data_IF_457860086128
#
_entry.id   IF_457860086128
#
_cell.length_a   1.000
_cell.length_b   1.000
_cell.length_c   1.000
_cell.angle_alpha   90.00
_cell.angle_beta   90.00
_cell.angle_gamma   90.00
#
_symmetry.space_group_name_H-M   'P 1'
#
loop_
_entity.id
_entity.type
_entity.pdbx_description
1 polymer ?
#
# COMPACT_ATOMS: atom_id res chain seq x y z
N UNK A 1 -13.00 32.13 -44.25
CA UNK A 1 -13.22 32.16 -42.44
C UNK A 1 -12.58 30.85 -41.82
N UNK A 2 -11.27 30.78 -41.59
CA UNK A 2 -10.64 29.68 -41.00
C UNK A 2 -10.70 30.21 -39.27
N UNK A 3 -11.54 29.95 -38.72
CA UNK A 3 -11.71 29.47 -37.34
C UNK A 3 -9.94 29.02 -36.70
N UNK A 4 -9.03 29.58 -36.35
CA UNK A 4 -8.10 29.68 -35.83
C UNK A 4 -8.34 28.92 -34.37
N UNK A 5 -8.58 27.58 -33.90
CA UNK A 5 -9.35 26.43 -32.73
C UNK A 5 -8.29 27.26 -31.75
N UNK A 6 -8.24 27.94 -30.75
CA UNK A 6 -8.03 28.33 -29.14
C UNK A 6 -6.98 27.19 -28.78
N UNK A 7 -6.05 28.04 -28.79
CA UNK A 7 -4.40 27.13 -27.94
C UNK A 7 -4.54 25.58 -27.07
N UNK A 8 -5.97 26.23 -25.95
CA UNK A 8 -6.38 25.57 -25.36
C UNK A 8 -7.08 24.26 -25.82
N UNK A 9 -7.71 24.76 -27.21
CA UNK A 9 -8.62 23.79 -27.47
C UNK A 9 -7.80 22.34 -28.35
N UNK A 10 -6.79 22.92 -29.01
CA UNK A 10 -5.87 22.67 -29.57
C UNK A 10 -4.92 21.48 -28.60
N UNK A 11 -4.57 22.00 -27.49
CA UNK A 11 -3.82 21.23 -26.28
C UNK A 11 -4.93 20.44 -25.82
N UNK A 12 -6.07 20.63 -25.52
CA UNK A 12 -7.22 19.45 -25.50
C UNK A 12 -7.17 18.44 -26.16
N UNK A 13 -7.48 18.82 -27.16
CA UNK A 13 -8.00 17.59 -28.48
C UNK A 13 -6.65 16.66 -28.61
N UNK A 14 -4.97 17.28 -28.30
CA UNK A 14 -4.15 16.58 -28.14
C UNK A 14 -3.78 15.90 -27.15
N UNK A 15 -4.49 15.84 -26.16
CA UNK A 15 -4.72 15.47 -24.74
C UNK A 15 -5.39 14.30 -25.14
N UNK A 16 -6.60 14.31 -25.41
CA UNK A 16 -7.46 13.45 -25.26
C UNK A 16 -6.86 12.19 -26.25
N UNK A 17 -6.67 12.52 -27.74
CA UNK A 17 -5.71 11.81 -28.56
C UNK A 17 -4.52 10.86 -27.82
N UNK A 18 -3.94 11.39 -26.50
CA UNK A 18 -2.55 10.69 -26.40
C UNK A 18 -3.13 9.92 -25.28
N UNK A 19 -4.37 10.20 -24.26
CA UNK A 19 -4.74 9.42 -23.11
C UNK A 19 -5.80 7.98 -24.20
N UNK A 20 -6.18 8.61 -25.28
CA UNK A 20 -7.10 7.43 -25.38
C UNK A 20 -6.18 6.45 -26.32
N UNK A 21 -5.34 6.80 -26.48
CA UNK A 21 -3.77 5.86 -27.27
C UNK A 21 -3.98 4.82 -26.05
N UNK A 22 -3.53 3.42 -26.42
CA UNK A 22 -3.39 2.52 -25.69
C UNK A 22 -1.52 2.18 -25.19
N UNK A 23 -0.71 2.80 -26.12
CA UNK A 23 0.61 3.08 -25.69
C UNK A 23 0.93 5.05 -25.43
N UNK A 24 1.59 4.72 -24.70
CA UNK A 24 2.51 6.29 -24.48
C UNK A 24 3.98 5.86 -24.03
N UNK A 25 4.47 6.99 -24.83
CA UNK A 25 6.09 6.77 -24.68
C UNK A 25 6.27 7.43 -23.23
N UNK A 26 7.63 7.13 -23.08
CA UNK A 26 8.21 8.08 -21.99
C UNK A 26 8.17 9.46 -22.02
N UNK A 27 7.72 10.32 -23.70
CA UNK A 27 8.06 11.72 -23.65
C UNK A 27 7.14 12.37 -23.58
N UNK A 28 6.03 11.66 -24.13
CA UNK A 28 4.64 11.75 -24.55
C UNK A 28 4.27 12.04 -22.34
N UNK A 29 4.57 10.73 -21.90
CA UNK A 29 3.83 11.09 -20.37
C UNK A 29 4.76 12.13 -19.44
N UNK A 30 5.94 12.69 -19.66
CA UNK A 30 6.55 14.24 -19.67
C UNK A 30 6.28 14.98 -19.61
N UNK A 31 5.38 15.35 -20.72
CA UNK A 31 4.88 16.25 -21.83
C UNK A 31 3.34 16.71 -21.24
N UNK A 32 2.65 15.20 -20.55
CA UNK A 32 1.27 15.51 -19.94
C UNK A 32 1.85 16.38 -18.48
N UNK A 33 3.08 15.69 -17.66
CA UNK A 33 3.33 16.47 -16.63
C UNK A 33 3.12 17.99 -16.18
N UNK A 34 3.89 18.33 -17.46
CA UNK A 34 3.96 19.65 -17.89
C UNK A 34 2.46 20.53 -17.80
N UNK A 35 0.80 19.89 -18.07
CA UNK A 35 0.06 20.14 -18.15
C UNK A 35 -0.48 20.31 -16.80
N UNK A 36 -1.14 21.23 -16.41
CA UNK A 36 -1.46 21.50 -15.40
C UNK A 36 -2.81 20.79 -15.35
N UNK A 37 -3.47 19.96 -14.24
CA UNK A 37 -4.44 19.22 -14.01
C UNK A 37 -5.84 19.96 -14.08
N UNK A 38 -6.37 19.78 -15.34
CA UNK A 38 -7.52 20.52 -15.68
C UNK A 38 -8.49 19.56 -15.76
N UNK A 39 -9.56 20.28 -16.34
CA UNK A 39 -11.00 19.23 -16.30
C UNK A 39 -10.48 18.33 -17.45
N UNK A 40 -10.32 18.85 -18.72
CA UNK A 40 -9.73 17.88 -19.81
C UNK A 40 -9.16 16.87 -19.42
N UNK A 41 -7.95 16.71 -18.54
CA UNK A 41 -7.37 15.68 -18.34
C UNK A 41 -8.24 14.79 -17.15
N UNK A 42 -9.17 14.99 -16.45
CA UNK A 42 -9.84 14.42 -15.20
C UNK A 42 -11.16 13.88 -16.76
N UNK A 43 -11.46 14.60 -17.25
CA UNK A 43 -12.24 14.17 -18.48
C UNK A 43 -12.10 12.79 -19.26
N UNK A 44 -10.72 12.61 -20.03
CA UNK A 44 -10.53 12.67 -20.72
C UNK A 44 -9.88 10.84 -20.04
N UNK A 45 -9.22 11.30 -19.02
CA UNK A 45 -9.14 9.95 -18.10
C UNK A 45 -10.58 9.03 -17.94
N UNK A 46 -11.69 9.67 -17.47
CA UNK A 46 -13.01 9.25 -16.76
C UNK A 46 -12.99 8.04 -18.77
N UNK A 47 -13.70 9.58 -19.52
CA UNK A 47 -13.67 8.15 -20.72
C UNK A 47 -13.00 7.22 -20.89
N UNK A 48 -11.71 7.23 -20.83
CA UNK A 48 -10.66 5.90 -21.35
C UNK A 48 -11.17 4.75 -20.13
N UNK A 49 -11.33 5.38 -18.61
CA UNK A 49 -11.65 4.16 -17.54
C UNK A 49 -13.27 3.14 -18.25
N UNK A 50 -14.24 4.25 -18.64
CA UNK A 50 -15.69 4.07 -19.85
C UNK A 50 -15.57 2.93 -20.68
N UNK A 51 -14.61 3.41 -21.76
CA UNK A 51 -14.06 2.07 -22.33
C UNK A 51 -13.82 1.17 -21.99
N UNK A 52 -13.13 0.71 -21.05
CA UNK A 52 -12.64 -0.59 -20.27
C UNK A 52 -13.52 -1.34 -19.48
N UNK A 53 -14.41 -0.19 -18.53
CA UNK A 53 -14.67 -0.69 -17.44
C UNK A 53 -15.92 0.13 -17.17
N UNK A 54 -16.47 0.39 -17.95
CA UNK A 54 -18.08 1.59 -18.12
C UNK A 54 -18.27 1.85 -16.89
N UNK A 55 -19.36 2.20 -16.38
CA UNK A 55 -19.62 2.88 -15.06
C UNK A 55 -18.99 2.28 -13.80
N UNK A 56 -18.52 1.01 -13.52
CA UNK A 56 -18.51 0.04 -12.58
C UNK A 56 -17.49 0.67 -12.47
N UNK A 57 -17.61 0.77 -10.88
CA UNK A 57 -16.39 0.97 -9.53
C UNK A 57 -16.25 -0.19 -8.14
N UNK A 58 -14.75 -0.66 -8.60
CA UNK A 58 -14.38 -2.03 -7.80
C UNK A 58 -14.08 -1.25 -6.52
N UNK A 59 -14.41 -1.52 -5.33
CA UNK A 59 -13.68 -1.44 -4.17
C UNK A 59 -13.40 -2.49 -2.83
N UNK A 60 -12.27 -2.48 -2.22
CA UNK A 60 -12.18 -3.59 -1.23
C UNK A 60 -12.39 -3.25 0.13
N UNK A 61 -12.93 -3.15 1.51
CA UNK A 61 -13.34 -2.73 2.17
C UNK A 61 -12.29 -3.53 2.90
N UNK A 62 -11.42 -3.13 3.96
CA UNK A 62 -9.88 -3.47 4.52
C UNK A 62 -10.19 -3.04 5.74
N UNK A 63 -10.26 -4.04 7.06
CA UNK A 63 -9.81 -3.26 8.32
C UNK A 63 -8.07 -3.11 8.11
N UNK A 64 -7.99 -2.33 8.61
CA UNK A 64 -6.74 -1.95 9.34
C UNK A 64 -5.87 -2.52 10.01
N UNK A 65 -5.08 -3.05 10.21
CA UNK A 65 -4.13 -3.89 11.46
C UNK A 65 -2.82 -3.24 11.25
N UNK A 66 -2.32 -2.23 11.82
CA UNK A 66 -1.03 -1.57 12.50
C UNK A 66 -0.23 -2.40 13.33
N UNK A 67 0.36 -3.71 12.66
CA UNK A 67 0.91 -4.80 13.77
C UNK A 67 2.24 -4.06 14.64
N UNK A 68 2.97 -2.90 13.87
CA UNK A 68 3.94 -2.45 14.65
C UNK A 68 4.05 -1.00 14.28
N UNK A 69 4.22 0.33 15.07
CA UNK A 69 4.44 1.50 14.74
C UNK A 69 5.97 1.70 14.78
N UNK A 70 7.03 0.76 15.13
CA UNK A 70 8.46 0.55 15.13
C UNK A 70 8.64 0.17 14.08
N UNK A 71 10.10 1.48 13.45
CA UNK A 71 10.44 0.90 11.85
C UNK A 71 11.82 1.36 12.04
N UNK A 72 12.59 0.50 11.73
CA UNK A 72 13.98 0.92 11.06
C UNK A 72 14.75 2.16 10.27
N UNK A 73 13.08 2.74 9.88
CA UNK A 73 13.88 3.65 8.74
C UNK A 73 13.03 4.62 9.22
N UNK A 74 13.80 6.11 8.88
CA UNK A 74 13.37 7.69 9.35
C UNK A 74 12.69 8.35 8.29
N UNK A 75 11.58 8.19 7.67
CA UNK A 75 10.73 9.15 6.70
C UNK A 75 10.61 9.97 7.51
N UNK A 76 11.44 11.22 6.94
CA UNK A 76 10.63 12.83 7.22
C UNK A 76 9.24 13.16 7.11
N UNK A 77 8.53 12.48 6.43
CA UNK A 77 6.91 12.78 5.89
C UNK A 77 6.43 11.63 6.50
N UNK A 78 6.50 10.90 7.14
CA UNK A 78 6.19 9.72 7.73
C UNK A 78 5.56 9.76 8.89
N UNK A 79 3.95 10.00 9.17
CA UNK A 79 3.79 9.99 10.78
C UNK A 79 2.81 9.02 11.32
N UNK A 80 3.06 7.34 10.18
CA UNK A 80 3.18 6.55 10.87
C UNK A 80 3.98 5.91 12.02
N UNK A 81 5.13 6.09 11.80
CA UNK A 81 5.99 5.18 12.51
C UNK A 81 6.56 6.29 14.08
N UNK A 82 6.73 5.17 15.25
CA UNK A 82 6.90 6.37 16.30
C UNK A 82 8.12 5.30 17.08
N UNK A 83 8.54 6.44 17.87
CA UNK A 83 9.40 6.06 18.69
C UNK A 83 9.29 4.67 19.87
N UNK A 84 9.90 3.80 20.68
CA UNK A 84 9.74 2.91 21.25
C UNK A 84 9.02 4.02 22.61
N UNK A 85 9.51 4.95 23.11
CA UNK A 85 8.67 5.31 24.11
C UNK A 85 7.24 5.79 24.19
N UNK A 86 7.36 5.63 22.63
CA UNK A 86 5.49 6.46 22.21
C UNK A 86 4.40 5.29 22.04
N UNK A 87 5.37 3.92 22.48
CA UNK A 87 4.02 3.15 22.21
C UNK A 87 4.31 2.55 23.42
N UNK A 88 3.14 1.67 23.75
CA UNK A 88 2.95 0.77 25.30
C UNK A 88 3.24 -0.48 24.95
N UNK A 89 3.61 -1.18 23.48
CA UNK A 89 4.16 -2.51 23.30
C UNK A 89 4.39 -2.16 21.65
N UNK A 90 5.86 -3.14 21.40
CA UNK A 90 6.47 -3.14 20.41
C UNK A 90 5.87 -3.57 19.02
N UNK A 91 4.54 -4.93 19.79
CA UNK A 91 3.73 -5.00 18.67
C UNK A 91 2.56 -5.64 19.50
N UNK A 92 1.59 -5.90 18.30
CA UNK A 92 -0.13 -6.26 18.27
C UNK A 92 0.60 -7.47 18.97
N UNK A 93 -0.16 -8.07 20.36
CA UNK A 93 -0.36 -9.74 20.32
C UNK A 93 -1.47 -9.76 19.09
N UNK A 94 -1.04 -11.23 19.27
CA UNK A 94 -1.95 -12.28 18.23
C UNK A 94 -3.33 -12.63 18.72
N UNK A 95 -3.74 -12.03 19.74
CA UNK A 95 -5.25 -12.28 20.25
C UNK A 95 -5.50 -10.50 20.31
N UNK A 96 -5.17 -9.54 19.77
CA UNK A 96 -5.81 -8.26 19.61
C UNK A 96 -5.53 -7.72 18.11
N UNK A 97 -4.90 -8.35 17.27
CA UNK A 97 -4.57 -8.75 16.03
C UNK A 97 -6.43 -9.74 15.35
N UNK A 98 -6.31 -10.58 15.83
CA UNK A 98 -7.64 -11.21 15.58
C UNK A 98 -9.11 -10.96 16.22
N UNK A 99 -8.67 -10.10 17.33
CA UNK A 99 -10.08 -9.33 17.54
C UNK A 99 -10.25 -7.88 16.58
N UNK A 100 -8.79 -7.28 16.38
CA UNK A 100 -9.31 -6.43 15.25
C UNK A 100 -10.08 -6.97 13.71
N UNK A 101 -9.43 -7.96 13.72
CA UNK A 101 -9.91 -8.98 12.52
C UNK A 101 -11.31 -9.33 12.33
N UNK A 102 -11.68 -9.67 13.61
CA UNK A 102 -13.31 -10.16 14.06
C UNK A 102 -14.38 -8.90 13.80
N UNK A 103 -13.71 -7.96 14.47
CA UNK A 103 -14.66 -6.33 14.46
C UNK A 103 -14.74 -5.76 12.75
N UNK A 104 -13.67 -5.96 12.05
CA UNK A 104 -13.80 -5.88 10.49
C UNK A 104 -14.71 -7.02 9.68
N UNK A 105 -14.43 -7.81 10.11
CA UNK A 105 -15.65 -8.98 9.35
C UNK A 105 -16.88 -8.16 9.59
N UNK A 106 -17.24 -8.00 11.11
CA UNK A 106 -18.52 -7.69 11.41
C UNK A 106 -18.98 -6.74 10.99
N UNK A 107 -17.91 -5.66 10.58
CA UNK A 107 -18.56 -4.17 10.10
C UNK A 107 -18.02 -4.28 8.11
N UNK A 108 -18.31 -5.95 7.41
CA UNK A 108 -18.04 -6.11 6.03
C UNK A 108 -16.71 -5.84 5.56
N UNK A 109 -16.03 -6.04 6.55
CA UNK A 109 -14.72 -6.11 5.63
C UNK A 109 -14.39 -7.32 4.50
N UNK A 110 -13.63 -7.46 3.92
CA UNK A 110 -12.92 -8.69 3.27
C UNK A 110 -11.78 -8.98 3.17
N UNK A 111 -10.60 -7.93 3.39
CA UNK A 111 -9.31 -8.07 3.82
C UNK A 111 -8.90 -7.53 5.11
N UNK A 112 -8.07 -8.01 5.53
CA UNK A 112 -7.00 -7.83 6.71
C UNK A 112 -5.92 -6.79 6.34
N UNK A 113 -5.77 -6.00 6.24
CA UNK A 113 -4.85 -4.40 5.73
C UNK A 113 -3.47 -4.96 6.83
N UNK A 114 -2.57 -5.64 6.66
CA UNK A 114 -1.08 -5.83 8.10
C UNK A 114 -0.62 -4.05 7.50
N UNK A 115 -0.18 -3.36 7.76
CA UNK A 115 0.40 -2.40 7.83
C UNK A 115 1.53 -2.25 9.10
N UNK A 116 2.56 -1.91 8.54
CA UNK A 116 3.94 -1.93 9.65
C UNK A 116 5.06 -1.19 9.69
N UNK A 117 5.90 -1.27 10.03
CA UNK A 117 7.14 -0.38 10.46
C UNK A 117 8.30 -1.79 9.42
N UNK A 118 8.83 -1.45 8.64
CA UNK A 118 10.21 -2.10 8.17
C UNK A 118 10.92 -2.68 9.15
N UNK A 119 11.23 -3.95 9.20
CA UNK A 119 12.02 -4.76 10.14
C UNK A 119 12.57 -3.56 11.35
N UNK A 120 11.93 -3.74 12.37
CA UNK A 120 12.19 -2.61 13.92
C UNK A 120 13.11 -3.39 14.58
N UNK A 121 13.29 -5.03 14.78
CA UNK A 121 13.81 -5.47 15.25
C UNK A 121 15.68 -5.17 14.45
N UNK A 122 15.89 -5.01 13.61
CA UNK A 122 17.20 -4.25 13.14
C UNK A 122 17.78 -2.74 13.88
N UNK A 123 16.72 -2.21 14.10
CA UNK A 123 17.06 -1.23 15.04
C UNK A 123 16.79 -1.24 16.21
N UNK A 124 15.88 -1.45 16.90
CA UNK A 124 15.65 -1.23 18.24
C UNK A 124 15.80 -2.44 19.17
N UNK A 125 16.51 -2.61 20.00
CA UNK A 125 16.60 -3.88 21.43
C UNK A 125 15.09 -4.26 21.49
N UNK A 126 14.31 -2.92 22.14
CA UNK A 126 12.76 -3.63 22.57
C UNK A 126 11.98 -4.67 21.53
N UNK A 127 12.28 -4.33 20.25
CA UNK A 127 11.52 -5.24 19.40
C UNK A 127 12.74 -6.49 18.95
N UNK A 128 13.34 -6.56 19.29
CA UNK A 128 14.20 -8.23 19.12
C UNK A 128 13.83 -8.93 20.59
N UNK A 129 13.84 -8.20 21.68
CA UNK A 129 13.65 -8.48 22.82
C UNK A 129 12.32 -9.11 22.68
N UNK A 130 11.45 -8.53 22.79
CA UNK A 130 9.67 -8.78 22.53
C UNK A 130 9.98 -9.76 21.27
N UNK A 131 10.16 -10.14 20.17
CA UNK A 131 10.21 -11.03 19.37
C UNK A 131 10.45 -12.39 19.77
N UNK A 132 11.92 -12.12 20.64
CA UNK A 132 12.67 -13.14 21.26
C UNK A 132 11.52 -14.65 22.24
N UNK A 133 10.65 -12.96 22.90
CA UNK A 133 10.39 -13.63 24.60
C UNK A 133 9.15 -14.33 24.00
N UNK A 134 8.52 -13.91 22.41
CA UNK A 134 7.30 -14.87 22.23
C UNK A 134 7.53 -15.72 20.82
N UNK A 135 8.90 -16.43 20.95
CA UNK A 135 9.70 -17.33 20.21
C UNK A 135 9.45 -17.46 18.79
N UNK A 136 9.80 -15.31 18.24
CA UNK A 136 10.23 -15.32 16.78
C UNK A 136 11.16 -14.71 16.78
N UNK A 137 11.89 -14.65 15.53
CA UNK A 137 13.32 -14.14 15.33
C UNK A 137 13.25 -13.11 14.62
N UNK A 138 12.22 -12.71 13.52
CA UNK A 138 12.31 -11.23 12.49
C UNK A 138 10.89 -11.26 13.04
N UNK A 139 10.28 -9.62 12.39
CA UNK A 139 9.08 -9.18 12.34
C UNK A 139 8.03 -10.12 11.27
N UNK A 140 8.86 -10.38 10.05
CA UNK A 140 8.58 -11.33 9.28
C UNK A 140 7.72 -12.24 9.18
N UNK A 141 8.50 -13.33 10.21
CA UNK A 141 7.86 -14.73 11.43
C UNK A 141 6.89 -14.15 11.69
N UNK A 142 7.35 -13.52 12.67
CA UNK A 142 5.40 -13.27 13.25
C UNK A 142 4.46 -12.26 12.49
N UNK A 143 4.82 -11.64 11.34
CA UNK A 143 3.79 -11.08 10.49
C UNK A 143 2.97 -12.46 10.22
N UNK A 144 3.82 -13.40 9.43
CA UNK A 144 3.23 -14.83 8.72
C UNK A 144 1.94 -15.47 10.07
N UNK A 145 2.53 -15.72 11.35
CA UNK A 145 2.21 -16.11 12.53
C UNK A 145 0.41 -15.43 12.39
N UNK A 146 0.23 -14.18 12.91
CA UNK A 146 -0.69 -12.88 12.82
C UNK A 146 -1.28 -13.08 11.48
N UNK A 147 -1.08 -13.40 10.37
CA UNK A 147 -1.52 -13.84 9.31
C UNK A 147 -2.40 -15.09 9.12
N UNK A 148 -1.77 -15.95 9.46
CA UNK A 148 -2.28 -17.39 9.89
C UNK A 148 -3.40 -17.55 10.67
N UNK A 149 -3.12 -16.54 12.35
CA UNK A 149 -4.30 -16.55 12.83
C UNK A 149 -5.41 -16.38 12.08
N UNK A 150 -5.39 -14.73 11.59
CA UNK A 150 -6.55 -14.49 10.47
C UNK A 150 -7.12 -15.27 9.96
N UNK A 151 -6.31 -15.95 9.21
CA UNK A 151 -6.88 -16.75 8.38
C UNK A 151 -7.71 -17.85 8.78
N UNK A 152 -7.42 -18.52 9.92
CA UNK A 152 -8.37 -19.73 10.82
C UNK A 152 -9.47 -18.97 11.15
N UNK A 153 -8.93 -17.53 12.00
CA UNK A 153 -10.28 -17.04 13.08
C UNK A 153 -11.04 -16.47 12.32
N UNK A 154 -11.16 -15.91 10.98
CA UNK A 154 -11.81 -15.03 10.26
C UNK A 154 -11.98 -15.56 8.87
N UNK A 155 -13.59 -15.00 7.87
CA UNK A 155 -13.05 -14.91 6.65
C UNK A 155 -12.47 -13.89 6.08
N UNK A 156 -11.30 -13.79 6.50
CA UNK A 156 -10.98 -11.53 5.58
C UNK A 156 -9.57 -12.45 5.08
N UNK A 157 -9.02 -11.93 3.75
CA UNK A 157 -8.06 -12.48 3.01
C UNK A 157 -6.55 -11.15 3.42
N UNK A 158 -5.47 -11.87 4.05
CA UNK A 158 -4.46 -10.82 4.45
C UNK A 158 -3.71 -10.24 3.05
N UNK A 159 -3.64 -8.89 3.27
CA UNK A 159 -2.99 -8.21 2.51
C UNK A 159 -1.55 -7.46 3.30
N UNK A 160 -0.32 -7.93 2.69
CA UNK A 160 0.65 -7.63 3.51
C UNK A 160 1.68 -6.57 2.88
N UNK A 161 1.79 -5.73 3.86
CA UNK A 161 2.45 -3.96 3.46
C UNK A 161 3.99 -4.13 4.21
N UNK A 162 4.17 -5.26 4.60
CA UNK A 162 5.60 -5.38 5.36
C UNK A 162 7.07 -4.68 4.98
N UNK A 163 6.52 -3.96 4.14
CA UNK A 163 7.93 -3.18 3.47
C UNK A 163 8.95 -3.82 2.96
N UNK A 164 10.69 -3.96 2.90
CA UNK A 164 11.62 -4.64 1.76
C UNK A 164 11.23 -6.12 2.20
N UNK A 165 10.64 -7.14 0.89
CA UNK A 165 11.40 -8.16 1.40
C UNK A 165 12.09 -8.78 0.74
N UNK A 166 13.03 -9.98 1.12
CA UNK A 166 14.05 -10.43 1.02
C UNK A 166 12.92 -11.78 -0.49
N UNK A 167 13.51 -12.54 -1.30
CA UNK A 167 12.40 -13.85 -2.45
C UNK A 167 12.20 -14.66 -1.09
N UNK A 168 13.27 -15.64 -0.08
CA UNK A 168 12.93 -15.88 0.56
C UNK A 168 11.60 -15.56 1.43
N UNK A 169 11.63 -14.52 2.15
CA UNK A 169 10.50 -14.19 3.25
C UNK A 169 8.96 -13.69 2.29
N UNK A 170 9.31 -13.79 0.89
CA UNK A 170 8.08 -13.73 -0.25
C UNK A 170 7.67 -15.04 -0.14
N UNK A 171 8.27 -15.73 -0.41
CA UNK A 171 7.97 -16.93 -0.56
C UNK A 171 7.17 -17.76 0.38
N UNK A 172 7.91 -17.17 1.72
CA UNK A 172 7.00 -17.93 2.79
C UNK A 172 6.01 -17.17 3.54
N UNK A 173 5.57 -16.00 3.09
CA UNK A 173 4.66 -15.24 3.75
C UNK A 173 3.48 -15.14 2.32
N UNK A 174 3.66 -15.29 1.13
CA UNK A 174 2.48 -15.05 -0.33
C UNK A 174 1.52 -16.65 0.11
N UNK A 175 1.56 -17.48 0.62
CA UNK A 175 0.71 -18.71 0.91
C UNK A 175 -0.10 -17.96 2.27
N UNK A 176 -0.05 -17.11 2.92
CA UNK A 176 -0.51 -16.31 3.81
C UNK A 176 -1.63 -14.94 3.72
N UNK A 177 -1.14 -14.83 2.03
CA UNK A 177 -1.65 -13.63 1.93
C UNK A 177 -1.94 -13.75 0.47
N UNK A 178 -3.52 -12.77 0.73
CA UNK A 178 -3.78 -12.98 -0.89
C UNK A 178 -3.52 -11.78 -1.51
N UNK A 179 -3.07 -10.88 -1.37
CA UNK A 179 -1.87 -9.44 -2.01
C UNK A 179 -0.84 -9.15 -1.14
N UNK A 180 0.06 -8.70 -1.65
CA UNK A 180 1.35 -8.29 -1.01
C UNK A 180 1.55 -6.62 -1.42
N UNK A 181 2.07 -5.71 -0.69
CA UNK A 181 2.24 -4.48 -1.16
C UNK A 181 4.09 -4.40 -0.59
N UNK A 182 4.13 -2.89 -1.29
CA UNK A 182 5.58 -2.31 -1.03
C UNK A 182 5.10 -1.03 -1.27
N UNK A 183 5.03 -0.07 0.07
CA UNK A 183 4.86 1.23 0.53
C UNK A 183 6.24 2.41 0.09
N UNK A 184 6.71 2.16 -1.19
CA UNK A 184 7.90 2.86 -1.77
C UNK A 184 8.07 4.23 -1.50
N UNK A 185 9.30 4.44 -0.73
CA UNK A 185 9.57 5.75 -0.10
C UNK A 185 10.82 6.56 -0.72
N UNK A 186 11.01 7.87 -0.95
CA UNK A 186 12.31 7.94 -1.52
C UNK A 186 13.48 7.45 -0.59
N UNK A 187 13.26 7.33 0.72
CA UNK A 187 14.55 6.94 1.26
C UNK A 187 14.97 5.33 0.91
N UNK A 188 14.02 4.74 0.32
CA UNK A 188 14.06 3.02 -0.59
C UNK A 188 15.03 3.77 -1.70
N UNK A 189 14.97 4.72 -2.29
CA UNK A 189 15.30 4.59 -3.22
C UNK A 189 16.57 5.49 -3.26
N UNK A 190 17.04 6.28 -2.38
CA UNK A 190 18.51 6.62 -2.36
C UNK A 190 19.28 5.67 -1.27
N UNK A 191 19.01 4.61 -0.82
CA UNK A 191 19.85 3.63 -0.13
C UNK A 191 20.20 1.99 -1.21
N UNK A 192 19.92 1.98 -2.77
CA UNK A 192 19.83 1.42 -3.48
C UNK A 192 21.53 1.93 -4.00
#
# INVERSE_FOLDING_TARGET
>A
MDSKLNIQEQSNLSLRQLILHDSISSSELVSLSNICLSDSLIKASFDKKRLYFNDELTYSPKVFIPLTFLCRDVCHYCTFAKTPKKVESPYLSIEQVVAIAKEGQINGCHEALFTLGDKPELRYKVAREWLKSNGFKTTNEYLGACAEAVLKETSLIPHLNSGCLTAEEISKLKPLSGSMGLMLSLIHIWRC
#
